data_IF_246537689568
#
_entry.id   IF_246537689568
#
_cell.length_a   1.000
_cell.length_b   1.000
_cell.length_c   1.000
_cell.angle_alpha   90.00
_cell.angle_beta   90.00
_cell.angle_gamma   90.00
#
_symmetry.space_group_name_H-M   'P 1'
#
loop_
_entity.id
_entity.type
_entity.pdbx_description
1 polymer ?
#
# COMPACT_ATOMS: atom_id res chain seq x y z
N UNK A 1 3.69 84.56 -41.17
CA UNK A 1 2.77 83.58 -40.93
C UNK A 1 3.72 82.44 -40.85
N UNK A 2 4.31 82.04 -39.08
CA UNK A 2 4.73 81.09 -38.96
C UNK A 2 4.09 79.76 -38.11
N UNK A 3 4.14 78.88 -39.10
CA UNK A 3 3.73 77.55 -38.82
C UNK A 3 4.43 76.99 -37.88
N UNK A 4 4.13 76.54 -37.15
CA UNK A 4 4.57 75.25 -35.77
C UNK A 4 4.30 74.68 -36.15
N UNK A 5 5.05 73.22 -36.69
CA UNK A 5 5.44 71.83 -36.27
C UNK A 5 5.19 71.19 -35.38
N UNK A 6 4.63 70.29 -34.59
CA UNK A 6 4.14 69.64 -33.48
C UNK A 6 5.13 68.41 -33.47
N UNK A 7 6.04 67.95 -32.94
CA UNK A 7 6.88 67.17 -32.55
C UNK A 7 5.78 66.00 -32.22
N UNK A 8 5.21 64.82 -31.99
CA UNK A 8 4.81 63.80 -31.49
C UNK A 8 5.50 62.68 -31.04
N UNK A 9 5.94 62.86 -29.84
CA UNK A 9 7.04 61.84 -29.36
C UNK A 9 5.81 60.18 -29.18
N UNK A 10 6.22 59.66 -30.12
CA UNK A 10 5.20 58.15 -29.20
C UNK A 10 6.76 57.20 -28.34
N UNK A 11 5.86 56.93 -27.68
CA UNK A 11 7.25 56.23 -26.32
C UNK A 11 6.52 54.56 -26.47
N UNK A 12 7.18 53.76 -26.97
CA UNK A 12 6.44 52.69 -27.64
C UNK A 12 7.20 51.72 -26.20
N UNK A 13 6.14 51.28 -25.47
CA UNK A 13 6.17 50.80 -23.92
C UNK A 13 5.92 49.24 -24.58
N UNK A 14 7.48 48.54 -24.28
CA UNK A 14 7.97 46.90 -24.46
C UNK A 14 7.80 46.23 -22.98
N UNK A 15 6.46 45.87 -22.89
CA UNK A 15 6.29 45.06 -22.00
C UNK A 15 6.77 43.64 -22.09
N UNK A 16 8.15 43.56 -21.50
CA UNK A 16 8.57 42.48 -21.58
C UNK A 16 7.74 40.96 -20.49
N UNK A 17 6.72 40.76 -20.87
CA UNK A 17 6.39 39.46 -20.08
C UNK A 17 7.21 38.46 -20.00
N UNK A 18 7.99 38.48 -18.72
CA UNK A 18 9.16 37.70 -17.98
C UNK A 18 8.01 36.20 -18.21
N UNK A 19 7.64 35.55 -18.59
CA UNK A 19 7.55 34.22 -18.48
C UNK A 19 7.80 33.40 -17.51
N UNK A 20 7.98 33.42 -16.21
CA UNK A 20 8.88 32.69 -15.47
C UNK A 20 8.18 31.26 -15.53
N UNK A 21 8.87 30.39 -16.35
CA UNK A 21 8.59 28.72 -16.33
C UNK A 21 8.73 28.50 -14.61
N UNK A 22 7.63 28.46 -14.06
CA UNK A 22 7.73 27.62 -12.53
C UNK A 22 8.13 26.17 -12.87
N UNK A 23 9.21 25.88 -13.13
CA UNK A 23 9.98 24.61 -12.81
C UNK A 23 9.43 24.26 -11.48
N UNK A 24 8.36 23.63 -11.68
CA UNK A 24 7.84 22.39 -10.46
C UNK A 24 8.92 21.51 -10.59
N UNK A 25 9.73 21.86 -9.15
CA UNK A 25 10.85 20.82 -8.93
C UNK A 25 10.63 19.72 -9.16
N UNK A 26 10.58 18.41 -9.45
CA UNK A 26 10.34 17.27 -9.73
C UNK A 26 10.87 16.90 -7.77
N UNK A 27 9.97 16.16 -7.50
CA UNK A 27 9.95 15.58 -6.10
C UNK A 27 10.81 14.58 -6.33
N UNK A 28 11.89 14.67 -5.82
CA UNK A 28 13.25 13.76 -5.48
C UNK A 28 13.28 12.92 -4.21
N UNK A 29 13.87 11.84 -3.88
CA UNK A 29 13.93 11.33 -2.78
C UNK A 29 14.92 10.85 -1.99
N UNK A 30 15.64 11.14 -0.44
CA UNK A 30 16.58 10.40 -0.17
C UNK A 30 16.20 8.77 0.08
N UNK A 31 16.55 7.59 0.02
CA UNK A 31 16.83 6.39 0.49
C UNK A 31 17.32 6.21 1.61
N UNK A 32 16.78 5.54 2.14
CA UNK A 32 17.61 5.20 3.96
C UNK A 32 17.13 3.30 3.85
N UNK A 33 18.02 2.90 3.67
CA UNK A 33 18.11 1.41 4.12
C UNK A 33 17.99 0.82 5.46
N UNK A 34 16.72 0.26 5.58
CA UNK A 34 16.34 -0.14 7.05
C UNK A 34 16.97 -1.16 7.71
N UNK A 35 17.88 -2.01 6.72
CA UNK A 35 18.91 -3.12 7.63
C UNK A 35 17.94 -4.51 6.96
N UNK A 36 19.17 -5.07 8.30
CA UNK A 36 18.19 -6.30 8.54
C UNK A 36 18.59 -6.79 10.08
N UNK A 37 17.51 -7.71 10.95
CA UNK A 37 17.97 -8.30 12.17
C UNK A 37 19.10 -9.48 12.25
N UNK A 38 19.59 -10.05 11.17
CA UNK A 38 20.42 -10.98 11.21
C UNK A 38 21.43 -10.40 10.04
N UNK A 39 23.03 -10.98 10.28
CA UNK A 39 23.45 -10.56 9.15
C UNK A 39 23.53 -11.75 7.83
N UNK A 40 23.64 -10.55 6.87
CA UNK A 40 23.30 -11.43 5.50
C UNK A 40 21.61 -11.89 5.48
N UNK A 41 20.73 -11.57 6.74
CA UNK A 41 19.59 -11.45 6.44
C UNK A 41 18.53 -10.71 5.01
N UNK A 42 17.61 -10.39 5.00
CA UNK A 42 16.59 -10.05 4.29
C UNK A 42 15.90 -8.85 5.20
N UNK A 43 15.42 -7.91 4.79
CA UNK A 43 14.16 -7.37 5.25
C UNK A 43 12.41 -7.46 4.17
N UNK A 44 11.59 -6.74 4.49
CA UNK A 44 10.28 -6.13 4.01
C UNK A 44 9.69 -5.10 4.53
N UNK A 45 9.69 -3.94 4.27
CA UNK A 45 8.79 -3.34 4.79
C UNK A 45 7.29 -2.69 4.19
N UNK A 46 6.52 -3.06 5.19
CA UNK A 46 5.39 -3.01 4.22
C UNK A 46 4.37 -2.21 4.59
N UNK A 47 4.43 -1.27 6.02
CA UNK A 47 3.91 -0.23 6.25
C UNK A 47 4.65 0.91 6.63
N UNK A 48 4.16 2.37 7.16
CA UNK A 48 4.63 3.23 7.86
C UNK A 48 3.48 3.88 8.28
N UNK A 49 4.11 4.61 9.35
CA UNK A 49 2.43 5.30 9.88
C UNK A 49 2.76 7.15 9.80
N UNK A 50 2.52 7.96 10.37
CA UNK A 50 2.48 9.14 10.43
C UNK A 50 3.45 9.85 10.85
N UNK A 51 4.00 8.91 12.07
CA UNK A 51 5.22 9.44 12.99
C UNK A 51 6.58 8.75 12.29
N UNK A 52 6.81 7.99 10.78
CA UNK A 52 7.75 7.54 10.33
C UNK A 52 8.19 5.91 10.89
N UNK A 53 7.25 5.96 11.75
CA UNK A 53 7.73 4.21 12.05
C UNK A 53 7.37 3.17 11.19
N UNK A 54 8.07 2.09 10.81
CA UNK A 54 7.60 1.42 9.98
C UNK A 54 7.42 0.06 10.10
N UNK A 55 6.69 -0.99 9.76
CA UNK A 55 7.01 -2.53 10.24
C UNK A 55 6.61 -3.31 8.69
N UNK A 56 7.18 -4.63 8.93
CA UNK A 56 7.23 -5.78 7.82
C UNK A 56 8.17 -6.74 8.39
N UNK A 57 8.53 -7.69 7.99
CA UNK A 57 9.73 -8.94 8.50
C UNK A 57 10.99 -8.82 8.03
N UNK A 58 11.59 -9.02 9.04
CA UNK A 58 13.10 -9.51 8.75
C UNK A 58 13.73 -10.66 9.40
N UNK A 59 14.66 -11.56 8.02
CA UNK A 59 14.40 -13.01 8.36
C UNK A 59 16.36 -13.42 7.62
N UNK A 60 16.11 -14.60 7.19
CA UNK A 60 17.44 -15.41 6.91
C UNK A 60 16.58 -16.45 5.75
N UNK A 61 17.09 -16.19 4.56
CA UNK A 61 16.28 -17.08 3.48
C UNK A 61 16.79 -18.38 3.70
N UNK A 62 18.44 -18.62 4.58
CA UNK A 62 18.88 -20.44 4.50
C UNK A 62 18.05 -20.75 5.62
N UNK A 63 17.33 -20.14 6.63
CA UNK A 63 16.48 -20.87 7.75
C UNK A 63 15.28 -21.01 7.86
N UNK A 64 14.85 -20.15 6.62
CA UNK A 64 13.30 -19.81 6.71
C UNK A 64 12.66 -19.05 8.08
N UNK A 65 13.78 -18.25 8.75
CA UNK A 65 13.07 -18.16 9.98
C UNK A 65 13.03 -16.67 9.91
N UNK A 66 11.81 -15.77 10.08
CA UNK A 66 11.61 -14.16 10.13
C UNK A 66 10.72 -14.02 11.33
N UNK A 67 11.29 -12.67 11.72
CA UNK A 67 11.10 -12.16 12.85
C UNK A 67 10.04 -10.85 11.96
N UNK A 68 8.82 -10.17 13.08
CA UNK A 68 8.10 -8.71 13.09
C UNK A 68 8.87 -8.25 13.30
N UNK A 69 9.45 -7.30 13.08
CA UNK A 69 10.10 -5.66 13.20
C UNK A 69 9.20 -4.41 13.10
N UNK A 70 9.60 -3.80 14.40
CA UNK A 70 9.10 -2.40 14.22
C UNK A 70 10.36 -1.73 14.18
N UNK A 71 10.52 -0.53 13.08
CA UNK A 71 11.74 0.21 13.18
C UNK A 71 11.06 1.78 13.47
N UNK A 72 12.03 2.08 14.70
CA UNK A 72 11.65 3.74 14.95
C UNK A 72 13.09 4.28 14.94
N UNK A 73 12.97 5.34 14.94
CA UNK A 73 14.36 6.38 15.41
C UNK A 73 15.70 5.82 15.05
N UNK A 74 15.36 5.21 13.61
CA UNK A 74 16.23 4.82 13.25
C UNK A 74 17.65 3.32 13.60
N UNK A 75 16.22 2.98 14.27
CA UNK A 75 16.62 1.68 14.41
C UNK A 75 15.81 0.07 14.30
N UNK A 76 15.97 -1.43 13.91
CA UNK A 76 14.85 -2.07 13.58
C UNK A 76 15.32 -2.50 14.95
N UNK A 77 14.07 -3.25 15.54
CA UNK A 77 13.85 -3.80 16.53
C UNK A 77 12.86 -5.52 16.54
N UNK A 78 13.52 -6.39 16.98
CA UNK A 78 11.99 -7.37 17.02
C UNK A 78 11.29 -7.04 17.82
N UNK A 79 9.57 -8.13 17.29
CA UNK A 79 8.63 -8.20 17.93
C UNK A 79 8.63 -9.60 18.00
N UNK A 80 9.38 -10.58 17.56
CA UNK A 80 9.35 -11.69 17.36
C UNK A 80 8.75 -12.38 17.05
N UNK A 81 7.71 -13.51 17.66
CA UNK A 81 6.79 -14.48 16.59
C UNK A 81 5.51 -14.72 18.05
N UNK A 82 4.72 -15.44 17.72
CA UNK A 82 3.66 -16.15 18.71
C UNK A 82 4.07 -17.51 19.00
N UNK A 83 5.09 -17.57 19.02
CA UNK A 83 5.91 -18.75 19.53
C UNK A 83 6.57 -20.13 18.27
N UNK A 84 5.72 -19.49 17.07
CA UNK A 84 6.77 -20.27 15.67
C UNK A 84 7.64 -19.71 14.84
N UNK A 85 8.01 -20.20 13.53
CA UNK A 85 9.76 -19.37 13.32
C UNK A 85 9.55 -18.24 12.41
N UNK A 86 8.23 -18.22 12.13
CA UNK A 86 7.93 -16.68 10.75
C UNK A 86 6.71 -16.17 11.43
N UNK A 87 6.62 -14.67 11.39
CA UNK A 87 6.08 -13.54 11.28
C UNK A 87 5.89 -12.12 10.51
N UNK A 88 5.07 -11.47 10.12
CA UNK A 88 5.10 -10.70 9.15
C UNK A 88 3.96 -9.71 9.76
N UNK A 89 4.67 -8.28 9.88
CA UNK A 89 3.80 -7.10 10.56
C UNK A 89 3.15 -6.07 8.95
N UNK A 90 1.71 -6.65 9.33
CA UNK A 90 1.34 -5.88 7.37
C UNK A 90 0.73 -4.52 7.45
N UNK A 91 0.66 -3.97 8.60
CA UNK A 91 0.04 -2.51 9.08
C UNK A 91 0.72 -2.43 10.84
N UNK A 92 0.56 -0.72 10.48
CA UNK A 92 0.70 0.08 11.29
C UNK A 92 0.35 1.01 11.49
N UNK A 93 -0.52 1.39 13.06
CA UNK A 93 -1.48 2.64 13.23
C UNK A 93 -0.54 4.19 13.43
N UNK A 94 -1.32 4.88 13.87
CA UNK A 94 -0.54 6.36 14.76
C UNK A 94 -0.02 6.16 15.98
N UNK A 95 -0.99 5.19 16.73
CA UNK A 95 0.06 4.55 18.02
C UNK A 95 1.21 3.89 17.94
N UNK A 96 1.65 3.79 16.26
CA UNK A 96 2.59 2.18 16.51
C UNK A 96 2.38 0.92 17.19
N UNK A 97 1.14 0.66 16.59
CA UNK A 97 0.26 -0.43 17.09
C UNK A 97 0.26 -1.22 15.52
N UNK A 98 1.08 -2.84 15.89
CA UNK A 98 1.15 -3.64 14.60
C UNK A 98 0.47 -4.59 14.61
N UNK A 99 -0.29 -4.77 13.33
CA UNK A 99 -0.91 -5.59 12.82
C UNK A 99 -0.90 -6.99 11.77
N UNK A 100 -0.45 -7.88 12.13
CA UNK A 100 -0.20 -8.93 11.15
C UNK A 100 -0.22 -10.36 11.47
N UNK A 101 0.36 -11.22 10.91
CA UNK A 101 0.44 -12.60 11.36
C UNK A 101 1.72 -13.52 11.82
N UNK A 102 1.45 -14.26 12.15
CA UNK A 102 2.41 -15.15 12.67
C UNK A 102 2.02 -16.54 13.04
N UNK A 103 2.92 -17.37 12.92
CA UNK A 103 2.84 -18.65 13.05
C UNK A 103 2.98 -18.85 14.79
N UNK A 104 2.10 -19.79 15.29
CA UNK A 104 2.28 -19.94 16.74
C UNK A 104 3.38 -20.93 16.93
N UNK A 105 3.55 -22.19 18.24
CA UNK A 105 4.23 -22.97 18.74
C UNK A 105 3.88 -24.82 17.59
N UNK A 106 2.31 -24.48 17.63
CA UNK A 106 1.67 -25.32 16.64
C UNK A 106 1.98 -25.54 15.17
N UNK A 107 2.72 -24.50 14.69
CA UNK A 107 3.54 -24.37 13.04
C UNK A 107 1.88 -23.33 12.50
N UNK A 108 0.64 -23.00 13.20
CA UNK A 108 -0.61 -22.42 12.58
C UNK A 108 -0.41 -20.89 12.20
N UNK A 109 -1.15 -20.38 11.45
CA UNK A 109 -1.04 -18.97 11.25
C UNK A 109 -1.81 -18.46 12.16
N UNK A 110 -1.86 -17.39 13.23
CA UNK A 110 -2.74 -16.65 13.58
C UNK A 110 -2.43 -15.16 13.50
N UNK A 111 -3.21 -14.48 13.06
CA UNK A 111 -3.76 -12.98 13.23
C UNK A 111 -3.70 -12.51 14.74
N UNK A 112 -2.53 -11.31 14.40
CA UNK A 112 -2.08 -10.86 15.78
C UNK A 112 -2.45 -9.27 15.51
N UNK A 113 -2.19 -8.85 17.08
CA UNK A 113 -2.03 -7.55 17.43
C UNK A 113 -1.20 -6.78 18.26
N UNK A 114 -0.39 -6.17 17.87
CA UNK A 114 1.23 -5.70 19.38
C UNK A 114 0.69 -4.40 19.47
N UNK A 115 0.52 -4.21 21.08
CA UNK A 115 0.85 -3.05 21.29
C UNK A 115 2.20 -2.94 22.14
N UNK A 116 2.72 -1.90 22.03
CA UNK A 116 3.76 -1.46 23.63
C UNK A 116 4.77 -3.04 23.51
N UNK A 117 4.89 -3.57 22.02
CA UNK A 117 5.93 -4.55 22.18
C UNK A 117 5.64 -6.16 22.64
N UNK A 118 4.24 -5.80 22.93
CA UNK A 118 3.41 -7.44 23.05
C UNK A 118 2.18 -7.83 22.08
N UNK A 119 2.96 -8.76 21.52
CA UNK A 119 2.24 -9.52 20.51
C UNK A 119 0.68 -9.91 21.14
N UNK A 120 -0.33 -10.23 20.48
CA UNK A 120 -1.67 -10.97 20.92
C UNK A 120 -2.50 -11.85 19.95
N UNK A 121 -2.69 -12.92 19.85
CA UNK A 121 -3.13 -13.40 18.99
C UNK A 121 -4.65 -12.74 19.66
N UNK A 122 -5.16 -12.66 18.03
CA UNK A 122 -6.77 -12.21 17.95
C UNK A 122 -7.73 -13.13 17.83
N UNK A 123 -7.68 -14.19 17.74
CA UNK A 123 -8.41 -15.35 17.60
C UNK A 123 -9.09 -15.46 15.62
N UNK A 124 -9.51 -16.07 15.58
CA UNK A 124 -9.95 -16.66 14.18
C UNK A 124 -11.63 -16.80 14.43
N UNK A 125 -12.37 -17.31 12.82
CA UNK A 125 -13.63 -17.31 13.00
C UNK A 125 -13.99 -19.11 13.01
N UNK A 126 -13.19 -19.65 14.25
CA UNK A 126 -13.43 -20.92 14.20
C UNK A 126 -13.13 -22.28 13.64
N UNK A 127 -12.11 -21.86 12.94
CA UNK A 127 -11.27 -22.73 11.69
C UNK A 127 -10.01 -22.86 11.71
N UNK A 128 -9.38 -22.13 13.42
CA UNK A 128 -7.99 -22.33 13.59
C UNK A 128 -7.47 -21.65 13.05
N UNK A 129 -7.26 -20.91 11.82
CA UNK A 129 -6.14 -19.93 11.19
C UNK A 129 -6.46 -18.73 11.10
N UNK A 130 -5.67 -17.67 11.06
CA UNK A 130 -6.20 -16.47 10.92
C UNK A 130 -4.91 -15.46 10.21
N UNK A 131 -5.33 -14.50 9.27
CA UNK A 131 -3.75 -13.08 8.52
C UNK A 131 -4.70 -12.23 8.85
N UNK A 132 -3.77 -11.06 9.55
CA UNK A 132 -4.03 -9.76 9.74
C UNK A 132 -3.88 -9.31 8.16
N UNK A 133 -4.39 -8.01 7.81
CA UNK A 133 -3.49 -7.09 6.28
C UNK A 133 -3.60 -5.82 7.04
N UNK A 134 -4.31 -5.40 7.59
CA UNK A 134 -4.56 -3.78 8.01
C UNK A 134 -5.01 -3.50 9.00
N UNK A 135 -4.73 -2.28 9.98
CA UNK A 135 -5.06 -1.65 10.75
C UNK A 135 -5.65 -0.20 10.67
N UNK A 136 -6.25 0.40 11.36
CA UNK A 136 -6.66 1.40 11.39
C UNK A 136 -6.58 2.40 12.93
N UNK A 137 -6.06 3.71 12.89
CA UNK A 137 -6.09 4.46 14.31
C UNK A 137 -6.94 4.41 15.39
N UNK A 138 -8.00 3.26 15.56
CA UNK A 138 -8.98 3.14 16.30
C UNK A 138 -8.62 2.22 16.71
N UNK A 139 -7.92 1.40 16.43
CA UNK A 139 -7.20 0.07 16.61
C UNK A 139 -8.14 -1.61 16.30
N UNK A 140 -8.59 -0.93 15.19
CA UNK A 140 -9.64 -2.05 14.15
C UNK A 140 -8.86 -2.92 13.61
N UNK A 141 -8.25 -3.89 13.54
CA UNK A 141 -7.84 -4.69 12.47
C UNK A 141 -8.84 -5.74 11.46
N UNK A 142 -8.17 -5.60 10.15
CA UNK A 142 -8.67 -6.30 9.23
C UNK A 142 -8.03 -7.49 8.18
N UNK A 143 -8.59 -8.50 8.05
CA UNK A 143 -7.50 -9.83 7.33
C UNK A 143 -8.88 -10.93 6.81
N UNK A 144 -8.17 -12.42 6.76
CA UNK A 144 -8.92 -13.03 6.39
C UNK A 144 -8.65 -14.40 7.42
N UNK A 145 -10.16 -15.22 7.78
CA UNK A 145 -9.85 -16.13 8.67
C UNK A 145 -10.92 -17.14 8.31
N UNK A 146 -10.09 -18.57 8.76
CA UNK A 146 -11.18 -19.22 8.36
C UNK A 146 -12.33 -20.06 9.47
N UNK A 147 -13.31 -19.86 8.88
CA UNK A 147 -14.37 -20.16 9.39
C UNK A 147 -14.42 -21.61 9.76
N UNK A 148 -15.75 -21.80 11.26
CA UNK A 148 -15.73 -23.44 11.94
C UNK A 148 -16.19 -24.30 10.13
N UNK A 149 -17.12 -23.72 9.23
CA UNK A 149 -16.90 -24.42 8.14
C UNK A 149 -15.40 -24.95 7.31
N UNK A 150 -14.35 -24.12 7.44
CA UNK A 150 -13.29 -23.93 6.52
C UNK A 150 -13.58 -23.23 5.58
N UNK A 151 -13.81 -22.67 5.15
CA UNK A 151 -14.25 -20.71 4.49
C UNK A 151 -13.70 -20.16 5.20
N UNK A 152 -12.61 -19.58 3.73
CA UNK A 152 -11.96 -18.23 4.17
C UNK A 152 -12.59 -17.05 4.56
N UNK A 153 -13.23 -16.51 5.05
CA UNK A 153 -13.38 -14.84 4.70
C UNK A 153 -13.13 -13.72 5.89
N UNK A 154 -13.63 -12.49 4.90
CA UNK A 154 -12.95 -11.29 5.86
C UNK A 154 -13.17 -11.62 6.61
N UNK A 155 -12.54 -10.77 7.32
CA UNK A 155 -12.88 -10.02 8.88
C UNK A 155 -12.58 -8.59 9.36
N UNK A 156 -13.65 -8.44 10.36
CA UNK A 156 -12.94 -7.02 10.83
C UNK A 156 -12.82 -7.41 12.52
N UNK A 157 -11.98 -7.26 13.14
CA UNK A 157 -11.66 -7.45 14.29
C UNK A 157 -11.90 -5.88 15.44
N UNK A 158 -12.71 -5.55 16.03
CA UNK A 158 -12.93 -4.10 16.95
C UNK A 158 -13.59 -4.68 18.14
N UNK A 159 -13.02 -4.16 19.45
CA UNK A 159 -13.54 -4.17 20.66
C UNK A 159 -13.28 -5.38 20.97
N UNK A 160 -12.53 -6.21 20.75
CA UNK A 160 -11.75 -7.63 21.49
C UNK A 160 -12.97 -9.00 20.54
N UNK A 161 -13.38 -8.56 19.78
CA UNK A 161 -14.19 -9.44 19.02
C UNK A 161 -13.91 -9.26 17.34
N UNK A 162 -13.70 -10.56 16.70
CA UNK A 162 -13.47 -11.15 15.86
C UNK A 162 -14.87 -10.81 14.56
N UNK A 163 -15.62 -10.05 13.83
CA UNK A 163 -16.90 -10.14 13.00
C UNK A 163 -16.59 -10.20 11.81
N UNK A 164 -16.96 -11.48 11.42
CA UNK A 164 -17.31 -12.19 9.80
C UNK A 164 -18.32 -10.77 8.79
N UNK A 165 -17.37 -10.61 8.22
CA UNK A 165 -17.67 -9.55 6.90
C UNK A 165 -18.47 -10.25 5.62
N UNK A 166 -18.68 -12.23 6.01
CA UNK A 166 -18.89 -12.87 4.65
C UNK A 166 -18.52 -12.46 3.46
N UNK A 167 -19.00 -13.24 2.42
CA UNK A 167 -18.11 -12.93 0.80
C UNK A 167 -19.43 -12.00 -0.09
N UNK A 168 -18.92 -11.79 -0.88
CA UNK A 168 -19.54 -11.97 -2.63
C UNK A 168 -20.45 -12.84 -3.19
N UNK A 169 -20.49 -14.27 -2.42
CA UNK A 169 -21.62 -14.96 -2.27
C UNK A 169 -21.00 -16.72 -3.13
N UNK A 170 -19.59 -16.14 -2.44
CA UNK A 170 -18.85 -17.78 -2.75
C UNK A 170 -18.74 -18.41 -1.46
N UNK A 171 -18.58 -19.92 -1.54
CA UNK A 171 -18.79 -21.16 -0.46
C UNK A 171 -17.74 -21.77 -0.80
N UNK A 172 -16.15 -21.22 -1.22
CA UNK A 172 -14.98 -21.49 -1.27
C UNK A 172 -13.42 -21.17 -0.38
N UNK A 173 -13.13 -22.42 -0.32
CA UNK A 173 -12.06 -22.31 0.81
C UNK A 173 -10.45 -21.38 -0.09
N UNK A 174 -10.89 -19.89 -0.23
CA UNK A 174 -10.05 -19.29 -1.15
C UNK A 174 -9.20 -18.32 0.28
N UNK A 175 -8.08 -18.12 -0.16
CA UNK A 175 -6.92 -17.12 1.24
C UNK A 175 -7.58 -15.77 0.20
N UNK A 176 -8.16 -15.60 -1.27
CA UNK A 176 -8.82 -14.45 -2.13
C UNK A 176 -9.65 -13.93 -1.13
N UNK A 177 -10.36 -14.32 -0.47
CA UNK A 177 -11.42 -14.08 0.01
C UNK A 177 -10.92 -13.13 1.41
N UNK A 178 -10.88 -11.95 1.33
CA UNK A 178 -10.03 -11.14 2.54
C UNK A 178 -9.73 -9.36 2.47
N UNK A 179 -10.14 -9.15 3.73
CA UNK A 179 -10.04 -7.55 4.27
C UNK A 179 -8.77 -7.01 3.97
N UNK A 180 -8.77 -6.60 2.85
CA UNK A 180 -6.84 -5.77 2.74
C UNK A 180 -6.66 -4.67 3.82
N UNK A 181 -7.58 -3.41 4.19
CA UNK A 181 -7.59 -2.01 4.70
C UNK A 181 -8.66 -2.15 4.92
N UNK A 182 -8.69 -0.99 6.02
CA UNK A 182 -9.75 -0.07 6.79
C UNK A 182 -9.25 1.21 7.10
N UNK A 183 -10.41 1.98 7.01
CA UNK A 183 -9.79 3.09 7.35
C UNK A 183 -10.61 3.70 8.56
N UNK A 184 -10.03 4.98 9.08
CA UNK A 184 -10.72 5.59 10.62
C UNK A 184 -12.42 5.90 10.29
N UNK A 185 -13.13 5.44 9.17
CA UNK A 185 -14.11 5.16 9.55
C UNK A 185 -15.33 3.99 9.93
N UNK A 186 -14.31 3.09 9.43
CA UNK A 186 -14.43 1.63 10.12
C UNK A 186 -14.86 1.21 8.54
N UNK A 187 -14.24 2.06 7.65
CA UNK A 187 -14.88 1.25 5.81
C UNK A 187 -13.50 0.60 5.71
N UNK A 188 -14.10 -0.93 4.98
CA UNK A 188 -13.16 -1.92 5.26
C UNK A 188 -13.25 -2.27 3.58
N UNK A 189 -12.23 -2.56 3.31
CA UNK A 189 -11.49 -2.70 1.39
C UNK A 189 -11.04 -4.29 1.22
N UNK A 190 -11.03 -5.19 -0.10
CA UNK A 190 -10.48 -5.91 -0.34
C UNK A 190 -10.88 -6.68 -1.02
N UNK A 191 -10.88 -8.11 -1.63
CA UNK A 191 -11.52 -9.21 -2.47
C UNK A 191 -12.04 -10.03 -1.94
N UNK A 192 -13.46 -10.17 -2.91
CA UNK A 192 -13.84 -11.57 -2.56
C UNK A 192 -14.58 -12.39 -4.01
N UNK A 193 -14.68 -13.53 -4.04
CA UNK A 193 -15.62 -14.28 -5.00
C UNK A 193 -16.63 -13.82 -5.11
N UNK A 194 -17.41 -14.05 -6.25
CA UNK A 194 -19.19 -13.93 -6.40
C UNK A 194 -19.57 -15.42 -6.29
N UNK A 195 -20.72 -15.65 -6.27
CA UNK A 195 -21.29 -16.93 -6.35
C UNK A 195 -21.02 -17.81 -7.58
N UNK A 196 -20.20 -16.89 -8.84
CA UNK A 196 -20.33 -17.55 -10.16
C UNK A 196 -18.60 -17.87 -9.72
N UNK A 197 -17.98 -17.31 -9.43
CA UNK A 197 -16.36 -17.72 -8.95
C UNK A 197 -16.11 -17.05 -9.80
N UNK A 198 -16.41 -15.44 -9.81
CA UNK A 198 -15.27 -13.99 -10.22
C UNK A 198 -15.09 -13.35 -8.81
N UNK A 199 -13.89 -12.80 -9.19
CA UNK A 199 -13.21 -12.03 -8.22
C UNK A 199 -13.41 -10.62 -8.51
N UNK A 200 -13.40 -9.84 -7.19
CA UNK A 200 -13.99 -8.74 -7.45
C UNK A 200 -13.52 -8.24 -6.04
N UNK A 201 -13.21 -6.72 -6.49
CA UNK A 201 -12.42 -5.93 -5.34
C UNK A 201 -14.02 -5.57 -4.38
N UNK A 202 -14.37 -5.81 -3.44
CA UNK A 202 -15.39 -4.93 -2.32
C UNK A 202 -15.31 -3.97 -1.41
N UNK A 203 -16.16 -3.17 -1.49
CA UNK A 203 -16.21 -2.34 -0.22
C UNK A 203 -17.12 -2.63 1.17
N UNK A 204 -17.23 -3.36 2.18
CA UNK A 204 -17.67 -2.91 3.24
C UNK A 204 -17.74 -2.01 4.47
N UNK A 205 -19.46 -1.72 4.15
CA UNK A 205 -19.87 -0.63 5.28
C UNK A 205 -20.91 -0.45 6.02
N UNK A 206 -20.77 -0.46 7.43
CA UNK A 206 -21.66 -0.80 7.96
C UNK A 206 -22.65 -2.01 7.80
N UNK A 207 -22.45 -3.35 7.55
CA UNK A 207 -22.79 -4.56 7.80
C UNK A 207 -23.11 -4.91 6.43
N UNK A 208 -22.64 -3.89 5.48
CA UNK A 208 -23.34 -4.59 4.03
C UNK A 208 -21.93 -4.32 3.21
N UNK A 209 -21.70 -5.75 2.63
CA UNK A 209 -20.36 -5.54 1.28
C UNK A 209 -21.06 -5.44 0.15
N UNK A 210 -20.22 -4.71 -0.70
CA UNK A 210 -20.79 -4.38 -1.99
C UNK A 210 -19.52 -4.26 -2.91
N UNK A 211 -19.99 -5.09 -4.06
CA UNK A 211 -19.11 -5.47 -5.27
C UNK A 211 -18.42 -3.92 -5.88
N UNK A 212 -17.41 -3.77 -6.20
CA UNK A 212 -16.65 -3.17 -7.10
C UNK A 212 -16.86 -3.49 -8.09
N UNK A 213 -17.19 -2.40 -9.71
CA UNK A 213 -16.86 -2.88 -10.87
C UNK A 213 -15.39 -3.04 -11.15
N UNK A 214 -14.70 -2.92 -12.07
CA UNK A 214 -13.08 -3.54 -12.89
C UNK A 214 -13.10 -2.42 -14.14
N UNK A 215 -11.86 -1.87 -14.61
CA UNK A 215 -11.66 -1.15 -16.10
C UNK A 215 -12.28 -1.82 -16.57
N UNK A 216 -13.20 -2.43 -17.12
CA UNK A 216 -13.69 -2.83 -18.32
C UNK A 216 -13.37 -4.65 -18.44
N UNK A 217 -12.75 -4.92 -17.97
CA UNK A 217 -11.80 -6.72 -17.75
C UNK A 217 -12.87 -7.55 -17.26
N UNK A 218 -12.30 -8.34 -16.39
CA UNK A 218 -12.87 -9.45 -16.05
C UNK A 218 -13.01 -9.52 -13.80
N UNK A 219 -11.55 -8.74 -13.95
CA UNK A 219 -11.74 -8.56 -12.27
C UNK A 219 -10.98 -7.75 -11.85
N UNK A 220 -11.28 -7.45 -10.40
CA UNK A 220 -10.47 -6.40 -9.37
C UNK A 220 -10.25 -6.98 -8.65
N UNK A 221 -9.28 -6.42 -7.65
CA UNK A 221 -8.76 -6.16 -6.18
C UNK A 221 -8.46 -5.09 -5.91
N UNK A 222 -9.00 -4.83 -4.59
CA UNK A 222 -9.16 -3.82 -3.94
C UNK A 222 -7.93 -4.08 -2.76
N UNK A 223 -6.61 -2.95 -2.52
CA UNK A 223 -5.93 -3.29 -1.69
C UNK A 223 -5.60 -2.06 -0.65
N UNK A 224 -6.18 -0.78 -0.88
CA UNK A 224 -6.12 -0.09 0.07
C UNK A 224 -7.02 1.24 0.25
N UNK A 225 -7.57 1.66 1.08
CA UNK A 225 -8.48 3.25 1.49
C UNK A 225 -7.60 3.74 2.57
N UNK A 226 -7.90 4.83 1.80
CA UNK A 226 -7.76 6.19 2.81
C UNK A 226 -8.79 6.33 3.49
N UNK A 227 -8.33 8.28 4.44
CA UNK A 227 -9.75 8.16 5.08
C UNK A 227 -10.59 9.28 4.56
N UNK A 228 -10.30 9.85 3.27
CA UNK A 228 -11.29 10.28 2.08
C UNK A 228 -12.34 9.25 1.80
N UNK A 229 -11.81 7.66 1.69
CA UNK A 229 -12.94 6.62 1.03
C UNK A 229 -12.31 6.82 -0.06
N UNK A 230 -11.16 7.01 -0.57
CA UNK A 230 -10.61 6.65 -2.03
C UNK A 230 -9.84 5.38 -1.98
N UNK A 231 -9.68 4.38 -2.76
CA UNK A 231 -9.82 3.16 -3.12
C UNK A 231 -8.79 2.90 -4.23
N UNK A 232 -7.76 2.15 -4.04
CA UNK A 232 -6.67 1.90 -4.53
C UNK A 232 -6.76 0.79 -4.68
N UNK A 233 -5.88 -0.24 -5.71
CA UNK A 233 -6.06 -1.44 -6.22
C UNK A 233 -5.25 -1.88 -7.95
N UNK A 234 -5.84 -3.03 -8.15
CA UNK A 234 -5.63 -3.26 -9.50
C UNK A 234 -6.92 -3.70 -10.26
N UNK A 235 -7.21 -3.51 -11.52
CA UNK A 235 -8.48 -4.05 -12.46
C UNK A 235 -7.86 -3.97 -13.65
N UNK A 236 -8.25 -4.99 -14.00
CA UNK A 236 -8.28 -6.06 -15.86
C UNK A 236 -8.94 -4.45 -16.94
N UNK A 237 -8.42 -4.27 -17.73
CA UNK A 237 -8.49 -3.39 -18.20
C UNK A 237 -9.67 -4.32 -19.29
N UNK A 238 -10.53 -3.49 -20.32
CA UNK A 238 -11.27 -4.26 -21.55
C UNK A 238 -10.09 -4.94 -22.59
N UNK A 239 -8.80 -4.69 -22.35
CA UNK A 239 -7.74 -5.18 -23.43
C UNK A 239 -7.11 -6.01 -22.86
N UNK A 240 -7.61 -6.79 -21.08
CA UNK A 240 -6.77 -7.64 -20.47
C UNK A 240 -5.18 -7.50 -19.76
N UNK A 241 -5.28 -6.36 -20.34
CA UNK A 241 -4.11 -5.32 -18.91
C UNK A 241 -4.37 -5.47 -17.69
N UNK A 242 -3.58 -5.94 -16.45
CA UNK A 242 -4.11 -5.20 -15.36
C UNK A 242 -3.28 -3.31 -14.91
N UNK A 243 -4.18 -2.46 -14.59
CA UNK A 243 -3.75 -1.59 -14.17
C UNK A 243 -4.42 -1.15 -13.17
N UNK A 244 -3.30 -0.25 -12.10
CA UNK A 244 -4.04 0.46 -10.97
C UNK A 244 -4.67 1.48 -11.16
N UNK A 245 -5.65 1.66 -10.10
CA UNK A 245 -6.81 2.27 -10.48
C UNK A 245 -6.77 3.15 -8.76
N UNK A 246 -7.76 4.14 -8.75
CA UNK A 246 -8.25 4.86 -8.30
C UNK A 246 -10.11 5.30 -7.95
N UNK A 247 -10.50 4.58 -6.73
CA UNK A 247 -12.37 4.96 -7.19
C UNK A 247 -12.76 5.64 -5.76
N UNK A 248 -13.83 6.62 -6.16
CA UNK A 248 -13.93 7.49 -4.84
C UNK A 248 -15.73 7.51 -5.13
N UNK A 249 -15.94 8.01 -4.23
CA UNK A 249 -17.55 8.66 -4.25
C UNK A 249 -18.31 7.39 -3.63
N UNK A 250 -19.87 7.88 -3.88
CA UNK A 250 -20.84 6.67 -3.68
C UNK A 250 -21.01 5.39 -5.31
N UNK A 251 -20.24 5.95 -6.11
CA UNK A 251 -20.45 4.97 -7.45
C UNK A 251 -19.17 4.10 -7.43
N UNK A 252 -18.27 4.27 -7.00
CA UNK A 252 -16.67 3.68 -6.69
C UNK A 252 -16.32 3.08 -8.10
N UNK A 253 -16.80 4.32 -9.03
CA UNK A 253 -15.99 4.15 -10.11
C UNK A 253 -14.70 4.45 -10.43
N UNK A 254 -14.04 3.40 -11.42
CA UNK A 254 -12.55 3.02 -10.97
C UNK A 254 -12.35 3.92 -12.18
N UNK A 255 -11.27 4.85 -11.82
CA UNK A 255 -10.23 5.95 -12.22
C UNK A 255 -8.94 4.92 -12.90
N UNK A 256 -8.72 4.58 -14.05
CA UNK A 256 -7.67 4.39 -14.32
C UNK A 256 -5.95 5.01 -14.18
N UNK A 257 -5.39 4.46 -13.74
CA UNK A 257 -3.88 5.27 -13.39
C UNK A 257 -3.13 5.18 -14.70
N UNK A 258 -3.14 4.41 -15.60
CA UNK A 258 -2.44 3.74 -16.73
C UNK A 258 -0.99 3.32 -16.28
N UNK A 259 -0.17 3.25 -16.97
CA UNK A 259 1.32 3.07 -16.67
C UNK A 259 2.57 3.71 -16.97
N UNK A 260 3.67 3.66 -16.59
CA UNK A 260 4.97 3.47 -16.60
C UNK A 260 5.09 3.92 -18.05
N UNK A 261 6.19 5.05 -18.64
CA UNK A 261 6.68 4.82 -19.93
C UNK A 261 7.41 3.77 -20.06
N UNK A 262 7.44 3.03 -20.97
CA UNK A 262 8.20 1.70 -21.18
C UNK A 262 7.88 0.37 -20.28
N UNK A 263 6.81 0.34 -19.31
CA UNK A 263 6.45 -0.83 -18.54
C UNK A 263 5.76 -1.77 -20.04
N UNK A 264 6.01 -3.55 -19.94
CA UNK A 264 5.34 -4.19 -20.24
C UNK A 264 3.79 -4.18 -20.46
N UNK A 265 3.16 -4.60 -18.75
CA UNK A 265 1.87 -4.85 -18.65
C UNK A 265 1.15 -4.71 -17.40
N UNK A 266 2.13 -5.18 -16.69
CA UNK A 266 0.89 -5.06 -15.38
C UNK A 266 1.49 -3.71 -14.07
N UNK A 267 0.55 -2.88 -14.01
CA UNK A 267 0.47 -2.09 -12.65
C UNK A 267 -0.02 -2.80 -11.29
N UNK A 268 0.41 -2.32 -10.49
CA UNK A 268 -0.32 -2.61 -9.04
C UNK A 268 -0.50 -1.46 -7.86
N UNK A 269 -1.62 -1.36 -7.71
CA UNK A 269 -1.36 0.22 -6.90
C UNK A 269 -1.67 -0.84 -5.41
N UNK A 270 -0.53 -0.78 -4.94
CA UNK A 270 -1.16 -1.15 -2.94
C UNK A 270 -1.13 -0.39 -1.79
N UNK A 271 -0.96 1.41 -1.79
CA UNK A 271 -0.96 2.29 -0.70
C UNK A 271 -1.68 3.36 -1.57
N UNK A 272 -1.84 4.34 -0.55
CA UNK A 272 -2.86 5.20 -0.83
C UNK A 272 -2.68 6.41 0.26
N UNK A 273 -2.24 7.44 0.42
CA UNK A 273 -2.37 8.79 1.30
C UNK A 273 -3.78 9.42 1.06
N UNK A 274 -4.23 10.07 2.20
CA UNK A 274 -5.26 11.10 2.25
C UNK A 274 -5.00 12.04 1.00
N UNK A 275 -3.98 12.81 0.87
CA UNK A 275 -3.19 13.60 -0.46
C UNK A 275 -4.13 12.75 -1.64
N UNK A 276 -4.42 11.27 -1.78
CA UNK A 276 -4.65 10.56 -3.12
C UNK A 276 -3.57 10.55 -4.00
N UNK A 277 -2.20 9.88 -3.23
CA UNK A 277 -1.08 9.83 -3.39
C UNK A 277 -0.83 8.07 -3.78
N UNK A 278 -1.23 7.48 -4.88
CA UNK A 278 -0.73 5.81 -4.99
C UNK A 278 0.76 6.00 -5.31
N UNK A 279 0.86 4.68 -4.36
CA UNK A 279 1.97 3.79 -4.75
C UNK A 279 2.07 2.46 -4.68
N UNK A 280 3.23 1.37 -5.56
CA UNK A 280 3.18 0.26 -5.72
C UNK A 280 4.16 -0.22 -6.83
N UNK A 281 3.95 -0.70 -7.73
CA UNK A 281 4.58 -1.73 -8.77
C UNK A 281 4.14 -1.67 -10.26
N UNK A 282 5.31 -1.29 -10.56
CA UNK A 282 5.03 -1.79 -12.54
C UNK A 282 5.65 -2.97 -13.08
N UNK A 283 5.73 -3.52 -13.77
CA UNK A 283 6.00 -4.64 -14.63
C UNK A 283 6.94 -4.39 -15.94
N UNK A 284 8.05 -4.40 -15.82
CA UNK A 284 9.45 -4.33 -16.39
C UNK A 284 10.02 -5.38 -17.42
N UNK A 285 9.13 -5.81 -19.00
CA UNK A 285 10.38 -7.05 -19.25
C UNK A 285 9.93 -7.94 -18.30
N UNK A 286 11.20 -8.37 -17.21
CA UNK A 286 11.42 -9.28 -16.67
C UNK A 286 11.87 -8.80 -14.83
N UNK A 287 11.19 -7.63 -14.52
CA UNK A 287 11.75 -6.89 -13.33
C UNK A 287 10.20 -6.02 -13.25
N UNK A 288 10.55 -5.47 -11.74
CA UNK A 288 9.74 -4.88 -11.30
C UNK A 288 10.07 -3.49 -10.68
N UNK A 289 9.57 -2.29 -11.01
CA UNK A 289 9.98 -1.05 -10.67
C UNK A 289 8.59 -0.32 -10.18
N UNK A 290 9.14 -0.13 -8.37
CA UNK A 290 8.32 1.09 -7.21
C UNK A 290 7.78 1.91 -8.22
N UNK A 291 6.16 2.42 -8.23
CA UNK A 291 6.22 3.87 -8.74
C UNK A 291 5.46 4.79 -7.76
N UNK A 292 5.45 5.64 -8.08
CA UNK A 292 4.16 6.68 -7.23
C UNK A 292 3.70 7.34 -8.36
N UNK A 293 1.77 7.49 -7.99
CA UNK A 293 1.58 8.36 -9.07
C UNK A 293 0.83 9.68 -8.06
N UNK A 294 1.11 10.46 -8.44
CA UNK A 294 0.73 11.98 -8.17
C UNK A 294 0.57 13.28 -9.15
N UNK A 295 -0.43 14.03 -8.91
CA UNK A 295 -0.17 14.97 -9.61
C UNK A 295 -1.04 14.60 -11.18
N UNK A 296 -1.80 13.56 -11.49
CA UNK A 296 -2.10 12.73 -12.48
C UNK A 296 -0.80 12.49 -13.21
N UNK A 297 -0.07 11.74 -12.99
CA UNK A 297 1.32 10.76 -13.93
C UNK A 297 1.57 9.86 -12.79
N UNK A 298 1.78 9.08 -13.35
CA UNK A 298 2.44 7.73 -12.79
C UNK A 298 4.52 7.76 -13.30
N UNK A 299 4.89 7.63 -12.11
CA UNK A 299 6.37 8.26 -12.07
C UNK A 299 7.24 6.44 -11.32
N UNK A 300 8.06 6.61 -12.22
CA UNK A 300 9.37 5.33 -11.53
C UNK A 300 9.89 5.96 -10.74
N UNK A 301 9.84 5.55 -9.51
CA UNK A 301 10.99 5.69 -8.04
C UNK A 301 12.36 5.47 -8.30
N UNK A 302 12.78 5.05 -8.97
CA UNK A 302 14.08 4.49 -9.40
C UNK A 302 14.58 5.85 -10.20
N UNK A 303 13.68 6.65 -11.03
CA UNK A 303 14.49 8.20 -11.48
C UNK A 303 14.80 9.04 -10.45
N UNK A 304 13.63 8.83 -9.27
CA UNK A 304 13.14 9.84 -8.11
C UNK A 304 14.64 9.69 -7.36
N UNK A 305 15.42 8.84 -6.81
CA UNK A 305 16.28 8.64 -6.35
C UNK A 305 17.53 8.85 -7.01
N UNK A 306 18.87 9.20 -6.07
CA UNK A 306 20.25 9.76 -6.70
C UNK A 306 20.92 8.42 -7.25
N UNK A 307 21.34 8.90 -8.70
CA UNK A 307 22.25 8.00 -9.13
C UNK A 307 23.36 7.24 -8.40
N UNK A 308 24.03 5.94 -8.30
CA UNK A 308 24.77 5.30 -7.82
C UNK A 308 24.49 4.92 -6.52
N UNK A 309 23.59 4.60 -5.76
CA UNK A 309 23.17 4.52 -4.36
C UNK A 309 23.04 2.90 -4.45
N UNK A 310 23.18 2.41 -5.30
CA UNK A 310 23.05 0.81 -5.31
C UNK A 310 21.62 0.06 -4.96
N UNK A 311 20.80 0.98 -5.14
CA UNK A 311 19.22 0.87 -4.93
C UNK A 311 18.86 0.26 -6.09
N UNK A 312 17.76 -0.76 -6.43
CA UNK A 312 17.09 -1.13 -7.40
C UNK A 312 15.49 -1.36 -6.07
N UNK A 313 14.39 -0.07 -6.17
CA UNK A 313 13.48 -0.29 -5.83
C UNK A 313 12.18 -1.02 -6.83
N UNK A 314 11.99 -2.09 -5.71
CA UNK A 314 11.22 -2.97 -7.11
C UNK A 314 9.58 -2.70 -6.07
N UNK A 315 9.27 -2.59 -5.09
CA UNK A 315 7.94 -2.19 -5.13
C UNK A 315 7.87 -1.74 -4.03
N UNK A 316 6.71 -0.38 -3.97
CA UNK A 316 6.32 0.24 -2.87
C UNK A 316 5.26 -0.09 -2.28
N UNK A 317 4.72 -0.29 -0.88
CA UNK A 317 4.03 -1.21 -0.18
C UNK A 317 2.90 -0.19 0.53
N UNK A 318 3.84 0.69 1.06
CA UNK A 318 3.38 2.01 2.30
C UNK A 318 3.84 3.15 1.76
N UNK A 319 2.36 4.20 1.77
CA UNK A 319 2.86 5.70 1.86
C UNK A 319 2.30 6.19 3.42
N UNK A 320 2.78 7.25 4.13
CA UNK A 320 2.15 8.08 5.39
C UNK A 320 1.31 9.48 4.29
N UNK A 321 1.06 10.06 5.28
CA UNK A 321 0.71 11.52 5.12
C UNK A 321 1.78 12.63 4.54
N UNK A 322 2.74 12.54 5.34
CA UNK A 322 4.11 13.57 5.02
C UNK A 322 5.11 13.09 3.72
N UNK A 323 4.34 11.97 2.35
CA UNK A 323 4.84 11.64 1.58
C UNK A 323 5.99 10.83 1.27
N UNK A 324 6.40 10.00 2.76
CA UNK A 324 7.22 8.91 3.34
C UNK A 324 6.69 7.41 2.59
N UNK A 325 7.36 6.89 1.58
CA UNK A 325 7.09 5.14 1.02
C UNK A 325 7.84 4.16 1.48
N UNK A 326 7.61 3.15 1.85
CA UNK A 326 8.36 2.03 2.01
C UNK A 326 8.18 1.04 1.39
N UNK A 327 9.29 0.00 1.35
CA UNK A 327 8.74 -1.21 0.24
C UNK A 327 9.94 -2.22 0.21
N UNK A 328 10.28 -3.40 -0.76
CA UNK A 328 10.92 -3.88 -0.93
C UNK A 328 11.80 -3.10 -2.39
N UNK A 329 13.01 -3.25 -1.80
CA UNK A 329 14.15 -3.45 -3.30
C UNK A 329 15.69 -3.80 -2.69
N UNK A 330 16.21 -3.81 -4.22
CA UNK A 330 17.81 -4.67 -4.05
C UNK A 330 18.63 -3.30 -3.84
N UNK A 331 19.48 -3.70 -2.41
CA UNK A 331 20.75 -2.93 -2.13
C UNK A 331 22.13 -3.90 -2.35
N UNK A 332 22.63 -2.99 -3.27
CA UNK A 332 24.39 -3.84 -3.65
C UNK A 332 23.36 -5.04 -4.34
N UNK A 333 22.13 -5.85 -4.47
CA UNK A 333 22.40 -7.18 -4.48
C UNK A 333 21.75 -7.95 -3.52
N UNK A 334 21.65 -7.20 -2.67
CA UNK A 334 20.50 -7.68 -1.21
C UNK A 334 19.57 -7.47 -0.96
N UNK A 335 18.34 -8.23 -0.80
CA UNK A 335 16.96 -7.54 -0.57
C UNK A 335 16.34 -6.96 0.87
N UNK A 336 16.46 -5.77 0.71
CA UNK A 336 16.51 -4.57 2.06
C UNK A 336 15.08 -4.10 1.75
N UNK A 337 14.19 -3.72 2.69
CA UNK A 337 13.18 -3.10 3.20
C UNK A 337 13.84 -1.33 3.14
N UNK A 338 13.06 -0.51 2.37
CA UNK A 338 13.52 0.98 2.22
C UNK A 338 12.63 1.96 2.84
N UNK A 339 12.98 3.05 3.17
CA UNK A 339 12.16 4.29 3.21
C UNK A 339 12.48 5.44 2.36
N UNK A 340 11.65 5.69 1.36
CA UNK A 340 12.18 6.90 0.50
C UNK A 340 11.40 8.21 1.18
N UNK A 341 12.32 9.36 1.72
CA UNK A 341 12.09 10.43 2.26
C UNK A 341 11.87 11.58 1.08
N UNK A 342 10.42 12.43 1.13
CA UNK A 342 10.52 13.43 0.09
C UNK A 342 11.85 14.58 0.28
N UNK A 343 12.83 15.37 -0.33
CA UNK A 343 13.17 16.41 -0.55
C UNK A 343 12.71 17.84 -0.99
#
# INVERSE_FOLDING_TARGET
MKARASLSTFVCILFLTAASSLCLAQTSYTVTDLGTLTSNGYSLANAVNATGEITGASGNSNTNLSDIFLYSNGTMASLGTLGGTSGIGNGINASGQVAGYSQNSSDTYRAFFASGGTLTDIGDLGGGSAVAYGINDVGQVVGSAVTAKGENHPFLYSGGKMIDLGTLGSSGNSWWNSAQSVNNAGVVVGTSYDANGNFFGFVWNNGKMTKMGTLGGFWSQANAINNKGQVTGVGYTKSGTAHAFIASGTTLKMRDLGTIAGATSTVWGFGINDSGVVVGRSTFSNTYHAFVYSGGKMKDLNKLIAAGTGWVLIEADGINSAGQIVGLGTHNGQEHGYLLTPQ
#
